data_IF_012664974264
#
_entry.id   IF_012664974264
#
_cell.length_a   1.000
_cell.length_b   1.000
_cell.length_c   1.000
_cell.angle_alpha   90.00
_cell.angle_beta   90.00
_cell.angle_gamma   90.00
#
_symmetry.space_group_name_H-M   'P 1'
#
loop_
_entity.id
_entity.type
_entity.pdbx_description
1 polymer ?
#
# COMPACT_ATOMS: atom_id res chain seq x y z
N UNK A 1 11.54 -35.89 -49.37
CA UNK A 1 12.21 -36.27 -48.20
C UNK A 1 12.38 -35.28 -46.67
N UNK A 2 11.15 -35.97 -45.98
CA UNK A 2 11.32 -34.99 -45.00
C UNK A 2 12.48 -35.12 -43.95
N UNK A 3 12.99 -34.21 -43.56
CA UNK A 3 14.26 -34.39 -42.87
C UNK A 3 13.97 -33.77 -41.24
N UNK A 4 13.25 -35.14 -40.64
CA UNK A 4 13.06 -34.83 -39.23
C UNK A 4 14.01 -34.30 -38.20
N UNK A 5 13.93 -33.89 -37.27
CA UNK A 5 15.07 -33.28 -36.59
C UNK A 5 15.14 -34.32 -35.57
N UNK A 6 16.79 -35.09 -34.86
CA UNK A 6 16.83 -35.85 -34.33
C UNK A 6 15.96 -36.01 -32.88
N UNK A 7 16.47 -36.48 -32.07
CA UNK A 7 15.80 -36.95 -30.68
C UNK A 7 16.93 -35.92 -30.00
N UNK A 8 18.53 -36.07 -30.23
CA UNK A 8 19.15 -35.76 -29.61
C UNK A 8 19.19 -33.89 -29.40
N UNK A 9 18.88 -33.26 -30.87
CA UNK A 9 18.65 -31.88 -31.39
C UNK A 9 17.18 -31.30 -30.29
N UNK A 10 15.93 -32.08 -30.61
CA UNK A 10 15.03 -32.17 -30.02
C UNK A 10 15.21 -31.92 -28.27
N UNK A 11 16.10 -32.76 -27.43
CA UNK A 11 16.30 -32.81 -26.07
C UNK A 11 17.43 -31.52 -25.92
N UNK A 12 18.22 -31.33 -26.67
CA UNK A 12 19.50 -30.30 -26.24
C UNK A 12 17.99 -29.10 -26.44
N UNK A 13 17.44 -28.67 -27.26
CA UNK A 13 16.94 -27.29 -27.56
C UNK A 13 15.76 -27.28 -26.45
N UNK A 14 15.15 -28.38 -25.90
CA UNK A 14 14.21 -28.43 -24.29
C UNK A 14 15.15 -27.94 -23.57
N UNK A 15 16.17 -29.05 -23.54
CA UNK A 15 17.19 -28.53 -22.18
C UNK A 15 17.50 -26.95 -21.78
N UNK A 16 17.84 -26.45 -23.48
CA UNK A 16 18.47 -24.82 -23.64
C UNK A 16 17.22 -23.71 -22.83
N UNK A 17 16.14 -24.28 -23.42
CA UNK A 17 14.72 -23.71 -23.53
C UNK A 17 14.40 -23.77 -21.44
N UNK A 18 14.41 -24.84 -21.39
CA UNK A 18 14.26 -25.13 -20.04
C UNK A 18 14.69 -24.31 -19.13
N UNK A 19 16.50 -24.44 -19.09
CA UNK A 19 17.30 -23.87 -18.43
C UNK A 19 16.76 -22.21 -18.62
N UNK A 20 16.83 -21.12 -19.81
CA UNK A 20 16.90 -19.89 -20.12
C UNK A 20 15.25 -19.66 -18.89
N UNK A 21 13.96 -20.23 -19.26
CA UNK A 21 13.15 -20.56 -18.94
C UNK A 21 12.84 -20.30 -17.15
N UNK A 22 13.79 -21.28 -16.49
CA UNK A 22 13.69 -21.56 -15.24
C UNK A 22 14.43 -19.68 -14.85
N UNK A 23 15.69 -19.06 -15.67
CA UNK A 23 16.36 -18.20 -14.86
C UNK A 23 15.21 -17.00 -15.26
N UNK A 24 14.80 -16.83 -16.10
CA UNK A 24 14.20 -15.82 -16.90
C UNK A 24 12.52 -15.35 -16.54
N UNK A 25 11.89 -16.11 -16.06
CA UNK A 25 10.10 -16.25 -15.89
C UNK A 25 9.98 -15.80 -14.27
N UNK A 26 11.03 -15.89 -13.20
CA UNK A 26 11.04 -15.40 -12.19
C UNK A 26 11.35 -13.89 -12.11
N UNK A 27 12.29 -13.51 -12.52
CA UNK A 27 12.42 -11.99 -13.28
C UNK A 27 11.42 -11.50 -13.73
N UNK A 28 10.61 -11.63 -14.72
CA UNK A 28 9.48 -11.28 -15.62
C UNK A 28 8.46 -11.31 -14.58
N UNK A 29 8.28 -12.23 -14.31
CA UNK A 29 7.02 -12.44 -13.01
C UNK A 29 7.15 -11.37 -12.04
N UNK A 30 8.19 -11.38 -11.35
CA UNK A 30 8.92 -10.33 -10.27
C UNK A 30 8.70 -9.13 -10.87
N UNK A 31 9.17 -8.07 -11.71
CA UNK A 31 8.74 -6.99 -12.91
C UNK A 31 7.85 -6.64 -13.18
N UNK A 32 6.47 -7.85 -13.32
CA UNK A 32 5.32 -7.08 -13.80
C UNK A 32 4.79 -7.04 -12.18
N UNK A 33 4.60 -7.65 -11.16
CA UNK A 33 4.20 -7.50 -9.76
C UNK A 33 4.61 -6.37 -9.60
N UNK A 34 5.53 -5.61 -9.63
CA UNK A 34 6.21 -4.39 -9.29
C UNK A 34 5.52 -3.45 -9.88
N UNK A 35 5.15 -3.47 -11.11
CA UNK A 35 4.71 -2.11 -12.10
C UNK A 35 3.41 -2.41 -12.21
N UNK A 36 2.56 -3.74 -11.48
CA UNK A 36 1.40 -3.78 -10.70
C UNK A 36 1.11 -2.95 -9.54
N UNK A 37 1.98 -3.26 -8.83
CA UNK A 37 1.52 -3.01 -7.32
C UNK A 37 2.06 -1.21 -7.68
N UNK A 38 2.86 -0.88 -8.16
CA UNK A 38 2.62 0.94 -8.23
C UNK A 38 1.83 1.15 -8.79
N UNK A 39 1.41 1.07 -10.32
CA UNK A 39 0.25 1.37 -11.08
C UNK A 39 -1.14 1.17 -10.05
N UNK A 40 -1.45 0.38 -9.25
CA UNK A 40 -2.33 -0.02 -8.46
C UNK A 40 -2.40 0.77 -7.19
N UNK A 41 -1.27 1.25 -6.97
CA UNK A 41 -1.00 2.03 -5.36
C UNK A 41 -0.75 3.43 -5.97
N UNK A 42 -0.24 4.13 -7.01
CA UNK A 42 -0.78 5.52 -7.47
C UNK A 42 -1.85 5.89 -7.83
N UNK A 43 -2.56 5.00 -9.13
CA UNK A 43 -4.31 5.12 -8.89
C UNK A 43 -4.92 5.25 -8.00
N UNK A 44 -4.94 4.62 -6.62
CA UNK A 44 -5.58 4.18 -5.13
C UNK A 44 -4.97 5.23 -4.46
N UNK A 45 -4.09 5.98 -4.48
CA UNK A 45 -3.87 7.49 -3.72
C UNK A 45 -4.03 8.64 -4.88
N UNK A 46 -4.33 8.90 -6.34
CA UNK A 46 -4.99 9.88 -6.65
C UNK A 46 -6.42 9.66 -6.76
N UNK A 47 -7.26 8.57 -6.51
CA UNK A 47 -8.74 8.30 -6.34
C UNK A 47 -8.81 9.34 -4.50
N UNK A 48 -7.95 8.50 -3.99
CA UNK A 48 -8.43 9.31 -2.29
C UNK A 48 -7.48 10.64 -1.87
N UNK A 49 -7.02 11.17 -2.85
CA UNK A 49 -6.19 12.47 -2.55
C UNK A 49 -7.39 13.51 -3.53
N UNK A 50 -8.15 12.89 -4.25
CA UNK A 50 -8.69 13.75 -4.93
C UNK A 50 -10.44 13.67 -3.86
N UNK A 51 -11.03 12.80 -3.73
CA UNK A 51 -11.82 12.11 -2.44
C UNK A 51 -12.03 13.14 -1.12
N UNK A 52 -10.97 13.57 -0.81
CA UNK A 52 -10.47 13.95 0.43
C UNK A 52 -10.60 15.55 -0.24
N UNK A 53 -9.82 15.78 -1.34
CA UNK A 53 -10.06 17.29 -2.14
C UNK A 53 -10.99 17.68 -2.31
N UNK A 54 -12.41 16.85 -2.49
CA UNK A 54 -13.56 17.19 -2.91
C UNK A 54 -14.40 17.50 -1.30
N UNK A 55 -14.44 16.71 -0.90
CA UNK A 55 -14.73 16.93 1.06
C UNK A 55 -14.16 18.13 1.65
N UNK A 56 -12.98 18.01 1.40
CA UNK A 56 -12.93 19.29 2.33
C UNK A 56 -13.58 21.13 1.50
N UNK A 57 -13.56 20.72 -0.24
CA UNK A 57 -14.30 22.06 -0.85
C UNK A 57 -15.69 22.04 -0.24
N UNK A 58 -16.35 20.52 -0.01
CA UNK A 58 -17.96 20.95 -0.10
C UNK A 58 -18.18 20.89 1.42
N UNK A 59 -17.19 20.48 2.46
CA UNK A 59 -17.79 20.12 3.93
C UNK A 59 -16.97 21.16 4.78
N UNK A 60 -15.80 22.15 3.93
CA UNK A 60 -14.95 22.53 4.88
C UNK A 60 -13.69 22.29 5.31
N UNK A 61 -13.42 22.62 6.53
CA UNK A 61 -11.92 22.08 6.94
C UNK A 61 -11.86 20.71 7.67
N UNK A 62 -11.63 19.83 7.46
CA UNK A 62 -11.49 18.40 7.93
C UNK A 62 -10.54 18.49 9.27
N UNK A 63 -11.36 18.75 10.48
CA UNK A 63 -10.70 18.68 11.51
C UNK A 63 -10.68 17.34 12.43
N UNK A 64 -9.35 16.84 13.17
CA UNK A 64 -9.95 15.51 12.94
C UNK A 64 -10.09 15.16 15.09
N UNK A 65 -9.97 16.74 15.47
CA UNK A 65 -10.52 16.72 16.83
C UNK A 65 -11.51 15.60 18.12
N UNK A 66 -12.70 15.37 17.11
CA UNK A 66 -14.25 14.30 17.73
C UNK A 66 -14.43 13.58 16.56
N UNK A 67 -13.50 13.41 15.45
CA UNK A 67 -14.35 12.46 14.09
C UNK A 67 -13.55 11.22 14.28
N UNK A 68 -15.61 9.93 14.48
CA UNK A 68 -15.33 8.37 14.83
C UNK A 68 -14.37 8.16 13.52
N UNK A 69 -13.71 6.94 13.61
CA UNK A 69 -13.31 5.97 11.81
C UNK A 69 -14.82 5.92 11.03
N UNK A 70 -16.18 5.89 11.82
CA UNK A 70 -17.52 5.83 10.92
C UNK A 70 -17.61 7.17 10.14
N UNK A 71 -17.61 7.92 11.20
CA UNK A 71 -18.04 9.87 10.92
C UNK A 71 -17.11 9.80 9.93
N UNK A 72 -15.78 10.11 9.69
CA UNK A 72 -14.92 10.56 9.00
C UNK A 72 -15.08 9.01 7.58
N UNK A 73 -15.14 8.44 7.66
CA UNK A 73 -15.72 7.32 6.54
C UNK A 73 -16.97 7.63 5.91
N UNK A 74 -17.93 7.80 6.28
CA UNK A 74 -19.29 7.95 6.07
C UNK A 74 -19.44 9.36 5.08
N UNK A 75 -18.82 10.40 5.65
CA UNK A 75 -18.96 12.14 5.31
C UNK A 75 -17.91 11.95 4.17
N UNK A 76 -16.44 11.68 4.53
CA UNK A 76 -15.87 12.27 3.82
C UNK A 76 -14.83 11.46 2.66
N UNK A 77 -15.31 10.04 2.93
CA UNK A 77 -14.54 9.03 2.26
C UNK A 77 -16.12 8.37 0.88
N UNK A 78 -16.60 8.13 1.69
CA UNK A 78 -17.82 7.41 0.64
C UNK A 78 -18.77 8.01 -0.14
N UNK A 79 -18.98 9.25 0.02
CA UNK A 79 -19.80 9.90 -0.80
C UNK A 79 -18.91 10.61 -2.27
N UNK A 80 -17.74 10.38 -1.97
CA UNK A 80 -16.61 10.63 -3.02
C UNK A 80 -15.39 9.49 -3.70
N UNK A 81 -15.90 8.62 -2.91
CA UNK A 81 -15.33 7.59 -3.69
C UNK A 81 -16.07 6.47 -3.94
N UNK A 82 -16.00 6.07 -5.20
CA UNK A 82 -16.97 4.79 -5.94
C UNK A 82 -16.44 3.15 -5.23
N UNK A 83 -17.19 3.14 -4.31
CA UNK A 83 -17.09 2.09 -2.99
C UNK A 83 -18.13 1.21 -3.56
N UNK A 84 -17.70 -0.22 -3.40
CA UNK A 84 -18.46 -1.59 -3.63
C UNK A 84 -18.59 -2.58 -2.36
N UNK A 85 -18.19 -2.32 -1.08
CA UNK A 85 -18.53 -3.20 -0.25
C UNK A 85 -18.10 -2.17 1.00
N UNK A 86 -18.16 -2.51 2.07
CA UNK A 86 -18.33 -1.73 3.44
C UNK A 86 -18.41 -3.05 4.49
N UNK A 87 -17.21 -2.65 5.23
CA UNK A 87 -16.93 -3.40 6.19
C UNK A 87 -17.11 -3.06 8.00
N UNK A 88 -17.98 -2.80 8.60
CA UNK A 88 -17.91 -2.91 10.09
C UNK A 88 -16.34 -3.15 10.74
N UNK A 89 -15.71 -2.37 11.82
CA UNK A 89 -14.56 -2.76 12.30
C UNK A 89 -14.19 -4.31 12.32
N UNK A 90 -15.38 -4.44 13.29
CA UNK A 90 -15.20 -6.53 13.45
C UNK A 90 -16.52 -7.48 12.87
N UNK A 91 -16.84 -6.90 11.43
CA UNK A 91 -17.23 -7.49 10.70
C UNK A 91 -15.98 -8.32 9.91
N UNK A 92 -14.81 -8.11 9.54
CA UNK A 92 -13.81 -9.07 8.77
C UNK A 92 -12.98 -9.98 10.04
N UNK A 93 -12.95 -11.34 9.51
CA UNK A 93 -12.72 -12.41 10.20
C UNK A 93 -11.34 -12.18 11.44
N UNK A 94 -11.15 -12.52 12.38
CA UNK A 94 -10.32 -11.89 13.55
C UNK A 94 -8.78 -12.48 13.10
N UNK A 95 -8.81 -13.44 11.88
CA UNK A 95 -7.69 -13.98 11.47
C UNK A 95 -7.17 -13.10 9.97
N UNK A 96 -7.85 -12.32 9.88
CA UNK A 96 -7.73 -11.09 8.86
C UNK A 96 -6.31 -10.01 9.33
N UNK A 97 -4.96 -10.64 9.19
CA UNK A 97 -3.48 -9.84 9.67
C UNK A 97 -3.26 -8.94 8.60
N UNK A 98 -2.33 -8.05 9.49
CA UNK A 98 -1.31 -7.35 8.42
C UNK A 98 0.27 -7.67 8.79
N UNK A 99 0.73 -8.37 8.20
CA UNK A 99 2.12 -8.50 7.96
C UNK A 99 2.85 -7.39 7.45
N UNK A 100 3.98 -7.30 9.02
CA UNK A 100 5.46 -6.25 9.04
C UNK A 100 5.54 -7.13 7.79
N UNK A 101 6.69 -6.60 6.88
CA UNK A 101 7.65 -7.06 5.92
C UNK A 101 8.91 -8.07 6.29
N UNK A 102 8.92 -7.95 7.71
CA UNK A 102 9.73 -8.90 8.66
C UNK A 102 9.22 -10.04 8.79
N UNK A 103 7.95 -10.31 8.48
CA UNK A 103 6.92 -11.08 8.95
C UNK A 103 5.82 -11.33 10.22
N UNK A 104 5.99 -10.39 10.95
CA UNK A 104 5.49 -10.23 12.03
C UNK A 104 3.99 -9.84 12.24
N UNK A 105 3.74 -9.84 12.99
CA UNK A 105 2.10 -9.58 12.89
C UNK A 105 2.07 -8.33 13.57
N UNK A 106 1.80 -7.07 12.58
CA UNK A 106 1.46 -5.64 12.31
C UNK A 106 0.40 -4.95 12.86
N UNK A 107 -0.24 -5.82 12.93
CA UNK A 107 -2.07 -4.93 13.62
C UNK A 107 -2.08 -3.70 13.92
N UNK A 108 -1.36 -3.63 14.51
CA UNK A 108 -1.29 -2.39 15.77
C UNK A 108 -0.80 -0.99 14.84
N UNK A 109 -0.36 -0.82 14.15
CA UNK A 109 0.13 0.38 13.14
C UNK A 109 -1.22 0.34 12.19
N UNK A 110 -1.76 1.72 12.33
CA UNK A 110 -2.94 2.50 11.53
C UNK A 110 -4.09 2.19 12.26
N UNK A 111 -4.11 1.46 13.59
CA UNK A 111 -5.32 1.26 14.08
C UNK A 111 -6.72 -0.03 13.23
N UNK A 112 -5.77 -0.77 12.24
CA UNK A 112 -6.61 -1.56 11.10
C UNK A 112 -7.99 -2.18 11.69
N UNK A 113 -8.06 -2.62 12.59
CA UNK A 113 -8.56 -3.50 13.24
C UNK A 113 -10.27 -2.23 13.95
N UNK A 114 -9.83 -1.69 14.25
CA UNK A 114 -10.94 -0.76 14.91
C UNK A 114 -11.17 0.44 14.23
N UNK A 115 -10.71 0.73 12.79
CA UNK A 115 -11.35 1.34 11.27
C UNK A 115 -12.19 0.49 10.87
N UNK A 116 -13.54 1.35 10.07
CA UNK A 116 -14.23 1.05 9.36
C UNK A 116 -13.27 0.78 7.77
N UNK A 117 -13.75 -0.32 7.02
CA UNK A 117 -13.05 -0.79 6.26
C UNK A 117 -13.86 -0.25 4.82
N UNK A 118 -13.63 -0.35 3.55
CA UNK A 118 -14.03 0.30 2.51
C UNK A 118 -13.70 -0.27 1.20
N UNK A 119 -13.93 -1.07 0.45
CA UNK A 119 -13.42 -1.89 -0.92
C UNK A 119 -13.49 -0.68 -2.20
N UNK A 120 -12.61 -0.39 -2.60
CA UNK A 120 -12.85 0.37 -3.90
C UNK A 120 -13.31 -0.59 -5.09
N UNK A 121 -14.08 0.31 -6.06
CA UNK A 121 -14.46 -0.31 -7.34
C UNK A 121 -13.03 -0.50 -8.27
N UNK A 122 -11.74 -0.24 -7.65
CA UNK A 122 -10.29 -0.55 -8.27
C UNK A 122 -9.98 -1.94 -7.46
N UNK A 123 -10.70 -2.53 -6.74
CA UNK A 123 -10.84 -3.57 -5.66
C UNK A 123 -9.68 -3.55 -4.52
N UNK A 124 -9.47 -2.29 -4.32
CA UNK A 124 -7.97 -1.61 -3.07
C UNK A 124 -9.32 -1.83 -2.11
N UNK A 125 -8.55 -2.40 -0.38
CA UNK A 125 -9.37 -1.37 0.70
C UNK A 125 -8.58 -0.59 1.57
N UNK A 126 -9.63 0.42 1.50
CA UNK A 126 -9.27 1.40 2.34
C UNK A 126 -9.53 1.03 4.29
N UNK A 127 -8.68 1.69 4.46
CA UNK A 127 -9.30 1.81 6.34
C UNK A 127 -8.86 2.87 7.15
N UNK A 128 -9.71 4.04 7.25
CA UNK A 128 -9.13 5.20 7.83
C UNK A 128 -9.48 5.31 9.39
N UNK A 129 -8.54 6.10 10.64
CA UNK A 129 -8.68 5.84 11.58
C UNK A 129 -8.09 7.21 11.82
N UNK A 130 -8.91 7.96 13.09
CA UNK A 130 -8.76 8.68 13.46
C UNK A 130 -7.42 8.85 14.66
N UNK A 131 -6.36 9.63 14.63
CA UNK A 131 -4.82 9.29 15.09
C UNK A 131 -4.46 10.26 15.80
N UNK A 132 -4.12 10.66 16.88
CA UNK A 132 -3.36 12.12 17.45
C UNK A 132 -4.62 13.12 16.71
N UNK A 133 -3.76 14.44 15.75
CA UNK A 133 -4.59 15.10 15.20
C UNK A 133 -4.89 15.06 13.73
N UNK A 134 -4.73 13.85 13.03
CA UNK A 134 -4.92 13.67 12.07
C UNK A 134 -6.18 12.00 12.07
N UNK A 135 -5.52 11.73 10.71
CA UNK A 135 -6.13 10.38 9.89
C UNK A 135 -4.64 9.67 9.94
N UNK A 136 -4.90 8.24 10.29
CA UNK A 136 -4.02 7.06 9.40
C UNK A 136 -4.79 6.31 8.47
N UNK A 137 -4.45 6.46 7.40
CA UNK A 137 -5.32 5.63 6.28
C UNK A 137 -4.02 4.13 5.91
N UNK A 138 -4.64 3.20 5.90
CA UNK A 138 -4.39 2.00 5.59
C UNK A 138 -4.64 1.84 3.96
N UNK A 139 -4.09 1.55 3.22
CA UNK A 139 -4.52 1.19 1.59
C UNK A 139 -4.02 -0.32 1.63
N UNK A 140 -4.42 -1.11 1.23
CA UNK A 140 -4.48 -2.14 0.56
C UNK A 140 -4.67 -2.62 -0.78
N UNK A 141 -3.96 -2.73 -1.70
CA UNK A 141 -4.11 -2.98 -3.19
C UNK A 141 -4.91 -4.13 -3.19
N UNK A 142 -4.63 -5.58 -2.76
CA UNK A 142 -4.78 -6.45 -2.69
C UNK A 142 -6.40 -6.79 -2.11
N UNK A 143 -6.94 -5.56 -1.90
CA UNK A 143 -8.37 -5.74 -1.25
C UNK A 143 -8.62 -7.01 0.08
N UNK A 144 -9.46 -7.57 0.16
CA UNK A 144 -9.44 -9.17 0.95
C UNK A 144 -8.49 -10.15 0.61
N UNK A 145 -7.79 -10.03 -0.25
CA UNK A 145 -7.20 -11.72 -0.76
C UNK A 145 -5.88 -11.27 -0.07
N UNK A 146 -5.18 -12.43 0.82
CA UNK A 146 -4.32 -12.56 1.14
C UNK A 146 -2.98 -13.34 0.86
N UNK A 147 -1.72 -13.09 1.71
CA UNK A 147 -1.64 -12.14 2.31
C UNK A 147 -1.49 -10.93 2.20
N UNK A 148 -1.37 -9.93 3.75
CA UNK A 148 -1.46 -8.61 3.11
C UNK A 148 -0.26 -8.22 4.27
N UNK A 149 0.66 -7.39 3.44
CA UNK A 149 2.26 -7.39 3.75
C UNK A 149 2.58 -5.92 3.65
N UNK A 150 2.76 -4.99 4.29
CA UNK A 150 3.56 -3.48 4.24
C UNK A 150 4.37 -3.26 3.57
N UNK A 151 4.47 -2.90 2.62
CA UNK A 151 5.09 -2.62 1.39
C UNK A 151 5.58 -3.59 0.58
N UNK A 152 4.30 -4.53 0.21
CA UNK A 152 3.91 -5.20 -1.08
C UNK A 152 2.86 -4.48 -1.59
N UNK A 153 1.45 -4.69 -0.74
CA UNK A 153 0.19 -4.64 -0.98
C UNK A 153 -0.09 -3.72 0.44
N UNK A 154 0.23 -3.82 0.97
CA UNK A 154 -0.32 -2.88 2.27
C UNK A 154 0.40 -1.68 2.64
N UNK A 155 -0.03 -0.27 2.51
CA UNK A 155 0.43 0.58 2.95
C UNK A 155 -0.44 2.09 3.41
N UNK A 156 0.62 2.94 4.29
CA UNK A 156 0.07 3.96 5.45
C UNK A 156 0.53 5.05 4.62
N UNK A 157 -0.90 5.88 4.47
CA UNK A 157 -0.82 7.06 4.69
C UNK A 157 -1.28 8.32 5.50
N UNK A 158 -0.63 9.45 6.01
CA UNK A 158 -1.63 10.29 6.58
C UNK A 158 -2.51 11.44 6.13
N UNK A 159 -3.46 11.82 6.68
CA UNK A 159 -4.15 12.60 6.67
C UNK A 159 -4.23 13.78 7.34
N UNK A 160 -3.89 15.03 7.34
CA UNK A 160 -4.95 16.02 8.10
C UNK A 160 -4.82 17.15 7.07
N UNK A 161 -5.21 18.97 7.94
CA UNK A 161 -5.56 19.77 7.25
C UNK A 161 -4.47 20.68 6.53
N UNK A 162 -3.13 20.60 7.33
CA UNK A 162 -2.05 21.05 7.20
C UNK A 162 -1.54 20.66 5.70
N UNK A 163 -0.87 19.16 5.73
CA UNK A 163 -0.22 18.33 4.57
C UNK A 163 -1.36 17.58 3.63
N UNK A 164 -2.03 17.73 4.06
CA UNK A 164 -3.57 17.08 3.37
C UNK A 164 -3.06 15.02 3.20
N UNK A 165 -3.55 14.57 1.73
CA UNK A 165 -2.84 13.09 2.28
C UNK A 165 -1.75 13.11 1.30
N UNK A 166 -1.06 12.49 2.21
CA UNK A 166 0.80 12.18 2.11
C UNK A 166 1.31 10.33 2.98
N UNK A 167 1.86 9.93 2.03
CA UNK A 167 2.42 8.98 2.47
C UNK A 167 2.89 8.87 3.87
N UNK A 168 2.66 7.84 4.48
CA UNK A 168 3.18 7.97 5.87
C UNK A 168 4.90 7.90 6.02
N UNK A 169 5.85 8.82 7.00
CA UNK A 169 6.92 9.73 6.89
C UNK A 169 7.20 10.88 6.29
N UNK A 170 6.25 10.85 5.42
CA UNK A 170 6.38 12.41 4.46
C UNK A 170 4.96 13.12 4.79
N UNK A 171 3.98 12.47 5.35
CA UNK A 171 3.15 13.31 6.21
C UNK A 171 3.45 13.13 7.54
N UNK A 172 2.20 13.57 8.14
CA UNK A 172 2.20 13.35 9.83
C UNK A 172 2.51 12.14 10.30
N UNK A 173 3.41 11.55 11.47
CA UNK A 173 4.00 11.03 11.81
C UNK A 173 3.90 10.92 12.95
N UNK A 174 3.31 10.13 14.11
CA UNK A 174 2.99 10.00 15.44
C UNK A 174 4.58 9.93 16.15
N UNK A 175 4.68 10.94 17.20
CA UNK A 175 5.59 11.30 17.97
C UNK A 175 6.63 11.83 17.27
N UNK A 176 6.48 12.29 15.94
CA UNK A 176 7.76 12.96 15.77
C UNK A 176 7.20 14.27 15.32
N UNK A 177 7.68 15.30 15.40
CA UNK A 177 7.77 16.81 15.39
C UNK A 177 6.82 17.23 13.66
N UNK A 178 6.59 17.93 13.89
CA UNK A 178 5.36 18.36 12.43
C UNK A 178 6.57 18.73 11.75
N UNK A 179 7.72 19.33 11.83
CA UNK A 179 8.48 20.09 10.66
C UNK A 179 9.66 18.78 10.31
N UNK A 180 9.53 18.04 11.14
CA UNK A 180 10.94 16.87 11.14
C UNK A 180 11.00 15.64 9.25
N UNK A 181 11.56 16.26 8.36
CA UNK A 181 11.59 16.12 7.12
C UNK A 181 12.14 14.75 7.07
N UNK A 182 12.08 13.55 6.71
CA UNK A 182 12.60 12.09 6.60
C UNK A 182 13.56 12.30 5.24
N UNK A 183 14.69 12.17 4.98
CA UNK A 183 15.20 11.71 3.77
C UNK A 183 14.68 10.31 3.13
N UNK A 184 14.78 10.65 1.69
CA UNK A 184 14.12 8.82 1.30
C UNK A 184 15.30 7.70 1.94
N UNK A 185 16.59 7.74 2.39
CA UNK A 185 17.65 7.01 2.88
C UNK A 185 17.16 6.83 4.67
N UNK A 186 16.65 7.41 4.93
CA UNK A 186 16.27 7.47 6.17
C UNK A 186 15.02 6.53 6.26
N UNK A 187 14.35 6.80 5.58
CA UNK A 187 12.62 6.48 5.21
C UNK A 187 12.97 4.78 4.48
N UNK A 188 13.94 4.59 4.15
CA UNK A 188 14.23 3.19 3.30
C UNK A 188 15.04 2.48 4.62
N UNK A 189 16.01 2.90 4.93
CA UNK A 189 16.65 1.88 5.89
C UNK A 189 17.17 2.49 7.19
N UNK A 190 16.79 3.79 7.40
CA UNK A 190 16.81 4.34 8.96
C UNK A 190 16.83 3.48 10.19
N UNK A 191 17.38 4.26 11.43
CA UNK A 191 16.98 3.58 12.34
C UNK A 191 16.07 3.04 13.32
N UNK A 192 14.64 4.11 12.27
CA UNK A 192 13.30 3.79 12.77
C UNK A 192 12.81 2.31 12.51
N UNK A 193 11.86 1.62 13.37
CA UNK A 193 11.55 0.50 13.18
C UNK A 193 10.17 0.24 11.92
N UNK A 194 9.90 1.68 11.71
CA UNK A 194 9.35 1.84 10.73
C UNK A 194 9.39 1.71 9.74
N UNK A 195 10.58 2.07 9.22
CA UNK A 195 11.56 1.68 8.01
C UNK A 195 11.21 0.69 6.98
N UNK A 196 11.14 1.27 5.61
CA UNK A 196 10.38 0.62 4.39
C UNK A 196 11.49 -1.25 5.08
N UNK A 197 12.75 -1.17 4.66
CA UNK A 197 13.47 -2.08 5.35
C UNK A 197 13.60 -2.89 6.65
N UNK A 198 12.75 -2.34 7.40
CA UNK A 198 12.06 -3.30 8.67
C UNK A 198 11.18 -3.26 8.54
N UNK A 199 9.94 -2.57 9.00
CA UNK A 199 8.17 -2.96 9.11
C UNK A 199 7.99 -2.90 7.89
N UNK A 200 8.08 -1.92 7.08
CA UNK A 200 7.66 -1.75 5.90
C UNK A 200 6.37 -0.39 5.94
N UNK A 201 6.48 0.13 6.92
CA UNK A 201 5.72 1.12 6.88
C UNK A 201 5.74 2.55 6.10
N UNK A 202 7.19 2.81 6.24
CA UNK A 202 7.55 4.01 5.07
C UNK A 202 7.38 3.55 3.85
N UNK A 203 7.18 2.68 3.56
CA UNK A 203 7.32 2.01 1.53
C UNK A 203 6.99 2.99 0.98
N UNK A 204 5.47 3.44 1.53
CA UNK A 204 4.80 4.32 0.01
C UNK A 204 5.43 5.30 -0.03
N UNK A 205 6.08 5.86 1.08
CA UNK A 205 7.25 7.25 1.24
C UNK A 205 8.04 6.91 0.53
N UNK A 206 8.68 6.06 -0.19
CA UNK A 206 9.91 5.65 -0.49
C UNK A 206 9.54 5.87 -2.19
N UNK A 207 8.57 5.28 -2.51
CA UNK A 207 7.98 4.60 -3.79
C UNK A 207 7.63 5.58 -4.58
N UNK A 208 7.06 6.96 -3.70
CA UNK A 208 6.43 8.41 -4.03
C UNK A 208 7.68 9.07 -4.54
N UNK A 209 8.55 9.25 -3.46
CA UNK A 209 9.89 9.79 -3.90
C UNK A 209 11.18 9.04 -5.10
N UNK A 210 10.23 7.88 -5.61
CA UNK A 210 11.34 7.27 -6.51
C UNK A 210 9.98 7.07 -7.81
N UNK A 211 9.23 8.30 -7.92
CA UNK A 211 8.30 8.83 -8.80
C UNK A 211 7.30 7.70 -9.04
N UNK A 212 6.71 6.95 -8.01
CA UNK A 212 5.76 6.09 -8.52
C UNK A 212 6.62 4.59 -8.78
N UNK A 213 7.78 4.22 -8.66
CA UNK A 213 8.41 3.43 -9.13
C UNK A 213 9.50 2.61 -7.91
N UNK A 214 9.52 0.89 -8.30
CA UNK A 214 10.03 0.59 -7.22
C UNK A 214 11.30 0.33 -7.74
N UNK A 215 12.38 0.67 -7.03
CA UNK A 215 13.67 1.10 -7.54
C UNK A 215 14.23 -0.51 -6.55
N UNK A 216 15.88 -0.01 -7.45
CA UNK A 216 16.26 -2.01 -7.36
C UNK A 216 16.57 -1.79 -5.99
N UNK A 217 16.99 -1.01 -4.84
CA UNK A 217 16.94 -0.95 -3.77
C UNK A 217 15.79 -1.32 -2.57
N UNK A 218 15.16 -1.16 -3.00
CA UNK A 218 13.48 -1.88 -2.70
C UNK A 218 13.68 -3.06 -2.14
N UNK A 219 13.16 -3.08 -1.11
CA UNK A 219 13.28 -4.41 -0.43
C UNK A 219 11.95 -5.11 -0.62
N UNK A 220 12.13 -5.74 -1.59
CA UNK A 220 10.82 -6.69 -2.92
C UNK A 220 10.34 -8.24 -2.15
#
# INVERSE_FOLDING_TARGET
MDNGFTLSETLITLGIIGVIAALTIPALITKHTKMQTTVKLKQTYSVMAQALRMAENDLGIIENSSLSSKTFTDQYLKPYCKIIEEFSPDELSQDFHMYCRTGAVCDGYGQFKLAQKLILTNGALIAAYPLYNGFTIIVDINGLKRPNKYGKDVFMFSFDDKKGLKPYGLGRIAEIPEEEHLSRDSLLKGPDSRACQKNGIYCAAVIMLDNWEISDDYPW
#
